data_IF_445025095010
#
_entry.id   IF_445025095010
#
_cell.length_a   1.000
_cell.length_b   1.000
_cell.length_c   1.000
_cell.angle_alpha   90.00
_cell.angle_beta   90.00
_cell.angle_gamma   90.00
#
_symmetry.space_group_name_H-M   'P 1'
#
loop_
_entity.id
_entity.type
_entity.pdbx_description
1 polymer ?
#
# COMPACT_ATOMS: atom_id res chain seq x y z
N UNK A 1 -30.51 -17.57 6.16
CA UNK A 1 -30.71 -15.46 6.37
C UNK A 1 -29.59 -15.33 6.88
N UNK A 2 -28.58 -14.48 6.34
CA UNK A 2 -27.49 -13.82 7.21
C UNK A 2 -28.44 -12.25 6.73
N UNK A 3 -28.26 -11.60 8.11
CA UNK A 3 -28.74 -10.42 8.39
C UNK A 3 -27.83 -9.44 7.64
N UNK A 4 -28.24 -8.83 6.68
CA UNK A 4 -27.18 -7.63 6.12
C UNK A 4 -26.76 -6.57 6.87
N UNK A 5 -25.32 -6.33 7.81
CA UNK A 5 -25.06 -5.52 8.43
C UNK A 5 -24.84 -4.01 7.82
N UNK A 6 -25.10 -3.19 8.34
CA UNK A 6 -24.84 -1.80 8.23
C UNK A 6 -23.59 -1.81 8.06
N UNK A 7 -22.92 -1.18 6.53
CA UNK A 7 -21.63 -0.58 6.54
C UNK A 7 -20.85 0.10 7.53
N UNK A 8 -20.46 0.38 8.31
CA UNK A 8 -19.17 1.48 9.21
C UNK A 8 -18.28 2.24 8.61
N UNK A 9 -18.96 3.49 9.24
CA UNK A 9 -18.20 4.58 8.58
C UNK A 9 -17.15 4.70 9.45
N UNK A 10 -15.88 5.21 8.61
CA UNK A 10 -14.37 6.09 9.05
C UNK A 10 -14.67 6.51 10.68
N UNK A 11 -15.78 7.71 11.00
CA UNK A 11 -15.92 8.00 11.82
C UNK A 11 -17.04 7.11 13.24
N UNK A 12 -17.22 6.21 12.65
CA UNK A 12 -17.80 5.29 13.74
C UNK A 12 -16.84 4.33 14.24
N UNK A 13 -15.75 3.64 13.48
CA UNK A 13 -14.58 3.23 12.98
C UNK A 13 -13.25 3.78 14.57
N UNK A 14 -13.51 4.91 14.66
CA UNK A 14 -12.75 5.45 15.56
C UNK A 14 -13.18 6.43 16.95
N UNK A 15 -14.54 6.22 16.68
CA UNK A 15 -14.88 6.87 18.24
C UNK A 15 -15.13 5.16 18.54
N UNK A 16 -15.21 4.16 18.04
CA UNK A 16 -15.19 2.57 18.70
C UNK A 16 -13.59 2.38 19.25
N UNK A 17 -12.60 2.90 18.41
CA UNK A 17 -11.40 2.73 18.97
C UNK A 17 -10.87 3.12 20.28
N UNK A 18 -11.12 4.86 19.79
CA UNK A 18 -11.34 5.69 21.18
C UNK A 18 -11.58 5.56 22.86
N UNK A 19 -12.98 4.77 22.18
CA UNK A 19 -14.10 4.01 23.33
C UNK A 19 -13.10 2.81 24.26
N UNK A 20 -12.67 1.93 23.25
CA UNK A 20 -12.04 0.80 23.51
C UNK A 20 -10.62 1.13 24.60
N UNK A 21 -9.95 2.13 24.01
CA UNK A 21 -8.81 2.56 24.81
C UNK A 21 -8.87 2.77 25.83
N UNK A 22 -9.91 4.10 25.74
CA UNK A 22 -10.63 4.22 27.56
C UNK A 22 -10.61 3.39 28.35
N UNK A 23 -10.94 2.23 28.08
CA UNK A 23 -11.49 1.17 28.64
C UNK A 23 -10.51 0.27 28.95
N UNK A 24 -9.28 0.77 28.75
CA UNK A 24 -7.68 -0.36 28.60
C UNK A 24 -7.92 -1.15 30.23
N UNK A 25 -8.89 -2.63 29.80
CA UNK A 25 -9.11 -3.36 31.45
C UNK A 25 -10.23 -3.95 31.50
N UNK A 26 -11.63 -3.81 30.05
CA UNK A 26 -13.02 -4.06 30.00
C UNK A 26 -12.72 -4.94 29.02
N UNK A 27 -13.03 -6.08 29.05
CA UNK A 27 -13.22 -7.43 28.01
C UNK A 27 -13.91 -6.95 26.66
N UNK A 28 -13.56 -7.65 25.77
CA UNK A 28 -13.87 -6.79 24.32
C UNK A 28 -15.38 -7.40 24.29
N UNK A 29 -15.68 -8.29 24.52
CA UNK A 29 -17.04 -8.75 24.76
C UNK A 29 -18.16 -7.55 25.62
N UNK A 30 -17.67 -6.71 26.74
CA UNK A 30 -18.66 -6.15 27.62
C UNK A 30 -18.30 -4.75 26.18
N UNK A 31 -17.45 -4.52 25.75
CA UNK A 31 -17.36 -3.07 24.94
C UNK A 31 -17.81 -3.54 24.08
N UNK A 32 -18.22 -4.55 23.26
CA UNK A 32 -18.83 -5.17 22.15
C UNK A 32 -20.61 -4.54 22.32
N UNK A 33 -20.84 -5.33 23.05
CA UNK A 33 -22.29 -5.31 23.97
C UNK A 33 -22.65 -3.64 24.03
N UNK A 34 -21.89 -2.80 25.06
CA UNK A 34 -22.06 -1.41 24.94
C UNK A 34 -22.36 -0.61 24.28
N UNK A 35 -21.35 -0.77 22.85
CA UNK A 35 -21.32 -0.59 21.72
C UNK A 35 -22.48 -1.00 20.76
N UNK A 36 -23.11 -1.67 21.03
CA UNK A 36 -24.23 -2.51 20.56
C UNK A 36 -23.32 -2.85 18.88
N UNK A 37 -22.23 -3.47 18.80
CA UNK A 37 -21.89 -4.62 18.04
C UNK A 37 -21.27 -5.78 18.15
N UNK A 38 -21.50 -6.69 17.30
CA UNK A 38 -20.76 -7.61 17.12
C UNK A 38 -18.95 -7.78 17.66
N UNK A 39 -19.09 -8.48 18.29
CA UNK A 39 -17.43 -8.92 18.74
C UNK A 39 -16.24 -9.58 17.69
N UNK A 40 -17.53 -9.55 17.01
CA UNK A 40 -16.30 -10.28 15.71
C UNK A 40 -16.04 -8.76 14.76
N UNK A 41 -16.38 -7.80 14.45
CA UNK A 41 -16.47 -6.37 14.14
C UNK A 41 -15.53 -5.62 15.24
N UNK A 42 -15.79 -5.45 16.05
CA UNK A 42 -14.93 -5.02 17.23
C UNK A 42 -13.10 -6.19 16.51
N UNK A 43 -13.33 -6.97 16.86
CA UNK A 43 -11.63 -7.82 16.77
C UNK A 43 -11.02 -7.23 15.33
N UNK A 44 -11.96 -6.92 14.62
CA UNK A 44 -11.58 -6.47 13.02
C UNK A 44 -11.13 -5.00 13.04
N UNK A 45 -12.09 -4.37 13.92
CA UNK A 45 -11.38 -3.00 13.97
C UNK A 45 -9.91 -2.80 14.54
N UNK A 46 -10.20 -3.71 15.89
CA UNK A 46 -8.88 -3.52 16.75
C UNK A 46 -7.30 -3.92 15.54
N UNK A 47 -7.66 -4.97 15.12
CA UNK A 47 -6.50 -5.52 14.23
C UNK A 47 -6.13 -4.54 12.86
N UNK A 48 -7.20 -3.73 12.73
CA UNK A 48 -6.86 -2.87 11.43
C UNK A 48 -6.60 -1.60 12.15
N UNK A 49 -6.71 -1.13 13.61
CA UNK A 49 -6.55 0.01 14.13
C UNK A 49 -5.45 0.97 13.42
N UNK A 50 -4.38 0.34 13.15
CA UNK A 50 -3.32 1.14 12.58
C UNK A 50 -3.67 1.57 11.35
N UNK A 51 -4.25 1.25 10.67
CA UNK A 51 -4.66 1.03 9.36
C UNK A 51 -5.76 2.27 8.89
N UNK A 52 -6.71 2.54 10.19
CA UNK A 52 -7.75 3.19 10.01
C UNK A 52 -7.55 4.78 10.97
N UNK A 53 -6.61 4.47 11.51
CA UNK A 53 -5.70 6.11 12.28
C UNK A 53 -4.91 6.45 10.78
N UNK A 54 -4.06 5.73 10.24
CA UNK A 54 -3.59 5.95 9.49
C UNK A 54 -4.02 6.67 8.17
N UNK A 55 -5.38 5.94 7.50
CA UNK A 55 -6.28 6.74 6.47
C UNK A 55 -6.87 8.06 7.25
N UNK A 56 -7.50 7.81 8.62
CA UNK A 56 -8.21 9.28 9.13
C UNK A 56 -7.10 10.25 9.17
N UNK A 57 -6.10 9.94 9.23
CA UNK A 57 -4.15 11.49 9.50
C UNK A 57 -4.23 11.28 7.61
N UNK A 58 -4.57 10.96 6.95
CA UNK A 58 -4.03 10.77 5.40
C UNK A 58 -5.61 11.70 4.87
N UNK A 59 -6.45 11.52 5.10
CA UNK A 59 -7.92 12.04 5.24
C UNK A 59 -7.92 13.88 5.49
N UNK A 60 -7.53 13.67 6.91
CA UNK A 60 -7.11 15.46 7.21
C UNK A 60 -5.91 15.71 6.84
N UNK A 61 -5.11 15.20 6.49
CA UNK A 61 -3.75 16.24 5.22
C UNK A 61 -4.18 16.11 4.18
N UNK A 62 -4.95 16.48 3.02
CA UNK A 62 -5.18 16.69 2.12
C UNK A 62 -5.47 18.68 3.03
N UNK A 63 -4.07 19.54 2.63
CA UNK A 63 -4.57 21.04 2.92
C UNK A 63 -5.31 21.09 1.69
N UNK A 64 -6.53 21.93 2.28
CA UNK A 64 -7.87 22.32 1.60
C UNK A 64 -7.07 24.38 0.97
N UNK A 65 -6.80 24.43 -0.08
CA UNK A 65 -6.73 25.59 -0.76
C UNK A 65 -5.74 26.26 0.02
N UNK A 66 -3.89 26.41 -0.05
CA UNK A 66 -3.34 27.54 0.15
C UNK A 66 -3.26 27.50 -1.50
N UNK A 67 -4.71 27.76 -2.15
CA UNK A 67 -4.13 28.50 -3.57
C UNK A 67 -2.83 29.28 -3.81
N UNK A 68 -1.59 28.49 -4.66
CA UNK A 68 -0.83 29.09 -4.75
C UNK A 68 -1.14 31.16 -5.28
N UNK A 69 -1.10 31.96 -3.98
CA UNK A 69 -1.00 33.54 -4.61
C UNK A 69 -0.06 33.00 -5.75
N UNK A 70 0.05 33.07 -7.03
CA UNK A 70 0.77 33.65 -8.00
C UNK A 70 0.81 35.29 -8.20
N UNK A 71 1.29 35.42 -6.84
CA UNK A 71 1.81 37.28 -6.78
C UNK A 71 2.35 37.41 -8.63
N UNK A 72 1.63 37.95 -9.47
CA UNK A 72 1.98 38.33 -10.61
C UNK A 72 3.52 38.45 -11.12
N UNK A 73 4.04 37.57 -11.59
CA UNK A 73 5.73 37.53 -11.79
C UNK A 73 5.62 38.17 -12.69
N UNK A 74 5.78 39.33 -12.94
CA UNK A 74 6.54 40.34 -13.78
C UNK A 74 7.37 40.22 -14.66
N UNK A 75 7.80 38.58 -14.80
CA UNK A 75 8.74 38.08 -15.57
C UNK A 75 9.50 39.34 -17.20
N UNK A 76 10.70 39.54 -16.66
CA UNK A 76 11.06 40.79 -17.82
C UNK A 76 11.15 39.50 -18.87
N UNK A 77 10.35 39.93 -20.09
CA UNK A 77 10.26 39.14 -21.15
C UNK A 77 8.54 38.82 -21.62
N UNK A 78 8.62 39.09 -23.21
CA UNK A 78 7.13 38.78 -23.98
C UNK A 78 6.92 37.10 -23.99
N UNK A 79 5.62 36.53 -23.79
CA UNK A 79 5.64 35.30 -24.71
C UNK A 79 6.25 35.37 -25.84
N UNK A 80 6.01 36.24 -26.40
CA UNK A 80 6.83 36.26 -28.13
C UNK A 80 7.95 35.76 -28.07
N UNK A 81 9.19 36.43 -27.12
CA UNK A 81 10.58 35.97 -27.02
C UNK A 81 10.92 34.13 -26.79
N UNK A 82 9.58 33.95 -26.10
CA UNK A 82 9.72 32.31 -25.77
C UNK A 82 9.25 31.13 -26.60
N UNK A 83 8.87 31.92 -27.58
CA UNK A 83 7.94 30.92 -28.90
C UNK A 83 8.42 31.06 -29.91
N UNK A 84 9.78 32.22 -30.15
CA UNK A 84 10.99 32.41 -31.12
C UNK A 84 11.60 31.26 -31.13
N UNK A 85 11.96 30.71 -29.83
CA UNK A 85 13.07 29.74 -29.65
C UNK A 85 12.95 28.64 -30.40
N UNK A 86 12.07 28.07 -30.89
CA UNK A 86 11.49 26.68 -31.29
C UNK A 86 11.95 26.39 -32.65
N UNK A 87 11.67 27.46 -33.51
CA UNK A 87 12.08 27.58 -35.06
C UNK A 87 13.30 27.19 -35.42
N UNK A 88 14.12 26.88 -34.51
CA UNK A 88 15.76 26.26 -34.85
C UNK A 88 15.75 25.14 -34.82
N UNK A 89 14.44 23.92 -34.14
CA UNK A 89 14.25 22.52 -34.17
C UNK A 89 14.08 22.02 -35.72
N UNK A 90 15.20 21.62 -35.73
CA UNK A 90 16.57 20.70 -37.17
C UNK A 90 15.10 19.60 -37.04
N UNK A 91 14.26 19.29 -38.20
CA UNK A 91 13.48 18.33 -38.35
C UNK A 91 14.66 16.98 -38.76
N UNK A 92 13.92 15.79 -37.48
CA UNK A 92 14.66 14.76 -37.78
C UNK A 92 14.39 14.52 -38.79
N UNK A 93 15.42 13.85 -39.74
CA UNK A 93 15.19 12.54 -40.78
C UNK A 93 14.30 11.63 -40.27
N UNK A 94 12.93 10.98 -41.34
CA UNK A 94 12.31 10.26 -40.83
C UNK A 94 13.27 8.99 -40.79
N UNK A 95 12.86 8.37 -39.22
CA UNK A 95 13.68 7.13 -39.12
C UNK A 95 12.61 5.60 -39.74
N UNK A 96 12.89 5.48 -40.54
CA UNK A 96 12.06 4.14 -40.57
C UNK A 96 11.77 2.75 -40.18
N UNK A 97 10.95 2.35 -39.82
CA UNK A 97 11.10 0.92 -39.42
C UNK A 97 11.95 -0.21 -39.64
N UNK A 98 12.50 -0.16 -41.04
CA UNK A 98 13.44 -1.02 -41.15
C UNK A 98 15.22 -0.86 -40.45
N UNK A 99 15.38 0.53 -40.29
CA UNK A 99 16.45 1.00 -39.71
C UNK A 99 16.65 0.34 -38.27
N UNK A 100 14.71 0.65 -37.44
CA UNK A 100 15.71 -0.02 -36.27
C UNK A 100 15.55 -1.58 -36.04
N UNK A 101 15.23 -2.27 -36.87
CA UNK A 101 15.09 -3.69 -37.25
C UNK A 101 16.65 -3.88 -37.17
N UNK A 102 17.24 -3.20 -38.10
CA UNK A 102 18.75 -3.54 -38.22
C UNK A 102 19.64 -3.59 -37.55
N UNK A 103 19.14 -2.81 -36.39
CA UNK A 103 20.04 -2.30 -35.09
C UNK A 103 20.03 -3.06 -33.89
N UNK A 104 18.63 -4.05 -33.83
CA UNK A 104 18.10 -5.29 -33.02
C UNK A 104 19.27 -6.31 -33.29
N UNK A 105 20.52 -7.00 -33.19
CA UNK A 105 20.69 -8.27 -33.21
C UNK A 105 20.74 -8.72 -31.88
N UNK A 106 19.94 -9.69 -31.57
CA UNK A 106 19.72 -10.62 -30.34
C UNK A 106 20.66 -11.62 -30.09
N UNK A 107 21.40 -10.60 -28.89
CA UNK A 107 22.58 -11.12 -28.13
C UNK A 107 21.65 -12.39 -27.43
N UNK A 108 22.12 -13.47 -27.76
CA UNK A 108 21.77 -14.83 -27.86
C UNK A 108 21.24 -14.55 -26.15
N UNK A 109 20.62 -14.65 -24.90
CA UNK A 109 20.11 -14.65 -23.64
C UNK A 109 20.03 -16.07 -23.07
N UNK A 110 21.22 -16.77 -23.22
CA UNK A 110 21.34 -18.07 -22.64
C UNK A 110 20.12 -18.54 -21.48
N UNK A 111 19.29 -18.86 -22.09
CA UNK A 111 18.30 -19.64 -20.49
C UNK A 111 18.74 -21.30 -20.36
N UNK A 112 19.99 -20.91 -19.11
CA UNK A 112 20.21 -22.24 -18.76
C UNK A 112 19.21 -22.45 -17.55
N UNK A 113 18.50 -23.76 -17.64
CA UNK A 113 17.68 -24.34 -17.48
C UNK A 113 18.61 -25.49 -16.36
N UNK A 114 18.79 -25.29 -15.44
CA UNK A 114 19.10 -26.61 -14.54
C UNK A 114 18.74 -26.46 -13.23
N UNK A 115 17.59 -27.85 -13.40
CA UNK A 115 17.09 -28.48 -12.09
C UNK A 115 17.83 -29.24 -10.68
N UNK A 116 17.06 -28.62 -9.89
CA UNK A 116 17.24 -29.75 -8.65
C UNK A 116 17.82 -30.72 -8.34
N UNK A 117 18.55 -30.77 -6.96
CA UNK A 117 18.28 -32.03 -6.30
C UNK A 117 18.41 -32.08 -4.92
N UNK A 118 17.61 -32.32 -4.12
CA UNK A 118 16.83 -32.99 -2.90
C UNK A 118 18.07 -33.25 -1.95
N UNK A 119 18.62 -32.73 -1.17
CA UNK A 119 19.28 -33.58 0.28
C UNK A 119 18.96 -32.65 1.79
N UNK A 120 18.59 -33.58 2.21
CA UNK A 120 18.49 -33.09 3.89
C UNK A 120 17.91 -34.29 4.41
N UNK A 121 18.53 -35.55 3.91
CA UNK A 121 18.34 -36.52 5.12
C UNK A 121 19.44 -36.89 6.06
N UNK A 122 20.05 -36.41 7.45
CA UNK A 122 20.39 -37.53 8.36
C UNK A 122 20.06 -37.27 9.43
N UNK A 123 19.64 -38.02 10.50
CA UNK A 123 19.36 -38.12 11.23
C UNK A 123 20.48 -38.37 12.52
N UNK A 124 20.42 -38.03 13.95
CA UNK A 124 21.01 -38.76 15.01
C UNK A 124 19.67 -38.67 15.77
N UNK A 125 19.64 -40.31 16.23
CA UNK A 125 18.99 -40.66 17.98
C UNK A 125 19.30 -40.24 18.95
N UNK A 126 18.79 -40.93 19.74
CA UNK A 126 19.22 -41.08 20.86
C UNK A 126 18.46 -40.31 22.14
N UNK A 127 17.26 -40.52 22.69
CA UNK A 127 17.20 -41.60 23.90
C UNK A 127 15.71 -41.63 24.08
N UNK A 128 14.96 -42.96 24.56
CA UNK A 128 13.82 -43.03 25.49
C UNK A 128 14.13 -43.11 26.46
N UNK A 129 13.34 -42.59 27.58
CA UNK A 129 13.30 -42.80 29.20
C UNK A 129 11.58 -42.92 29.09
N UNK A 130 11.08 -44.13 29.05
CA UNK A 130 10.29 -44.41 29.85
C UNK A 130 10.11 -44.00 31.53
N UNK A 131 9.37 -43.47 31.96
CA UNK A 131 8.39 -44.21 33.14
C UNK A 131 7.34 -43.49 33.64
N UNK A 132 6.72 -44.39 33.95
CA UNK A 132 5.43 -44.38 35.00
C UNK A 132 5.95 -43.68 36.21
N UNK A 133 4.46 -42.41 36.75
CA UNK A 133 4.76 -42.23 37.89
C UNK A 133 3.07 -42.10 37.90
N UNK A 134 1.96 -43.45 38.51
CA UNK A 134 1.26 -43.97 39.44
C UNK A 134 0.07 -42.60 39.42
#
# INVERSE_FOLDING_TARGET
MSRNRKPLTLGEKLRIIEEAEKRNGATKASIARDLNIPESSLKTIHAKKDSILLNAANKAAVPVDDEPEFGSLQLPGSFADYVGADDDVAVCSEVSLDDIIETVRPDTAGTSDEEQMDDAAKASAFLATEDLCL
#
